data_IF_336042169815
#
_entry.id   IF_336042169815
#
_cell.length_a   1.000
_cell.length_b   1.000
_cell.length_c   1.000
_cell.angle_alpha   90.00
_cell.angle_beta   90.00
_cell.angle_gamma   90.00
#
_symmetry.space_group_name_H-M   'P 1'
#
loop_
_entity.id
_entity.type
_entity.pdbx_description
1 polymer ?
#
# COMPACT_ATOMS: atom_id res chain seq x y z
N UNK A 1 -24.25 -14.71 -3.80
CA UNK A 1 -23.01 -14.57 -4.49
C UNK A 1 -22.50 -15.49 -3.34
N UNK A 2 -21.02 -15.70 -3.51
CA UNK A 2 -20.26 -16.73 -2.80
C UNK A 2 -19.25 -16.06 -1.75
N UNK A 3 -19.21 -15.96 -0.66
CA UNK A 3 -18.80 -14.97 0.50
C UNK A 3 -17.25 -16.53 0.67
N UNK A 4 -16.22 -16.43 0.90
CA UNK A 4 -15.11 -16.27 1.23
C UNK A 4 -14.17 -16.01 2.07
N UNK A 5 -15.05 -15.18 2.95
CA UNK A 5 -14.16 -14.02 4.00
C UNK A 5 -13.79 -15.45 5.04
N UNK A 6 -14.11 -16.01 5.28
CA UNK A 6 -14.06 -16.59 6.92
C UNK A 6 -12.76 -17.42 6.16
N UNK A 7 -12.78 -17.97 4.98
CA UNK A 7 -11.50 -19.05 4.39
C UNK A 7 -10.43 -18.03 4.58
N UNK A 8 -10.14 -16.64 3.68
CA UNK A 8 -9.00 -16.38 3.96
C UNK A 8 -8.67 -15.42 5.11
N UNK A 9 -9.54 -15.05 6.28
CA UNK A 9 -8.89 -14.72 7.73
C UNK A 9 -8.48 -16.36 8.18
N UNK A 10 -9.26 -17.42 8.64
CA UNK A 10 -8.37 -18.50 8.63
C UNK A 10 -7.44 -18.53 8.15
N UNK A 11 -6.88 -18.36 6.67
CA UNK A 11 -5.50 -18.78 6.29
C UNK A 11 -4.71 -17.48 6.53
N UNK A 12 -5.04 -16.88 6.77
CA UNK A 12 -4.08 -15.51 7.28
C UNK A 12 -3.62 -15.54 8.45
N UNK A 13 -4.57 -15.68 9.26
CA UNK A 13 -3.62 -16.15 10.74
C UNK A 13 -2.51 -16.10 11.14
N UNK A 14 -2.23 -15.30 12.19
CA UNK A 14 -0.82 -15.95 12.55
C UNK A 14 0.55 -15.40 11.27
N UNK A 15 -0.11 -14.85 10.24
CA UNK A 15 0.70 -14.59 9.09
C UNK A 15 1.16 -13.22 9.17
N UNK A 16 2.18 -12.59 9.21
CA UNK A 16 2.91 -11.36 9.05
C UNK A 16 3.69 -11.18 8.02
N UNK A 17 4.73 -11.76 7.20
CA UNK A 17 5.36 -11.93 6.26
C UNK A 17 4.44 -11.78 4.57
N UNK A 18 5.00 -10.69 4.32
CA UNK A 18 4.28 -9.88 2.88
C UNK A 18 4.45 -11.04 2.11
N UNK A 19 5.01 -11.17 1.57
CA UNK A 19 5.35 -12.49 0.35
C UNK A 19 4.76 -13.82 0.45
N UNK A 20 4.23 -14.40 1.84
CA UNK A 20 3.50 -15.37 2.10
C UNK A 20 2.28 -15.10 1.98
N UNK A 21 2.16 -13.49 2.25
CA UNK A 21 0.12 -13.45 2.48
C UNK A 21 0.08 -13.17 1.07
N UNK A 22 0.66 -12.65 -0.13
CA UNK A 22 0.33 -12.14 -1.46
C UNK A 22 0.00 -13.70 -2.04
N UNK A 23 1.16 -14.83 -1.36
CA UNK A 23 0.58 -15.57 -2.18
C UNK A 23 -0.75 -16.88 -1.41
N UNK A 24 -0.63 -16.70 0.04
CA UNK A 24 -2.09 -17.00 0.38
C UNK A 24 -3.22 -17.03 -0.25
N UNK A 25 -3.47 -15.31 -0.34
CA UNK A 25 -4.00 -14.42 -1.14
C UNK A 25 -4.53 -15.28 -2.60
N UNK A 26 -3.27 -15.02 -3.13
CA UNK A 26 -3.45 -15.11 -4.90
C UNK A 26 -3.37 -17.15 -5.06
N UNK A 27 -3.51 -17.84 -3.72
CA UNK A 27 -4.12 -19.13 -4.22
C UNK A 27 -5.67 -19.71 -4.06
N UNK A 28 -5.94 -18.62 -2.84
CA UNK A 28 -7.34 -18.66 -2.53
C UNK A 28 -7.72 -18.27 -3.29
N UNK A 29 -7.75 -17.08 -4.07
CA UNK A 29 -8.51 -16.47 -5.70
C UNK A 29 -8.44 -17.44 -6.10
N UNK A 30 -7.74 -18.12 -7.19
CA UNK A 30 -7.91 -19.06 -7.60
C UNK A 30 -8.42 -20.37 -7.01
N UNK A 31 -8.58 -20.94 -5.99
CA UNK A 31 -9.54 -22.07 -5.75
C UNK A 31 -11.10 -21.61 -5.27
N UNK A 32 -11.36 -20.40 -5.14
CA UNK A 32 -12.50 -19.53 -4.96
C UNK A 32 -13.05 -19.52 -6.21
N UNK A 33 -12.25 -19.12 -7.22
CA UNK A 33 -12.82 -19.24 -8.24
C UNK A 33 -13.08 -20.61 -9.22
N UNK A 34 -12.37 -21.21 -8.99
CA UNK A 34 -11.92 -22.95 -9.22
C UNK A 34 -13.38 -23.44 -9.07
N UNK A 35 -13.27 -23.27 -7.79
CA UNK A 35 -15.20 -23.14 -7.11
C UNK A 35 -16.51 -23.08 -7.38
N UNK A 36 -16.05 -21.60 -8.06
CA UNK A 36 -17.23 -20.74 -8.63
C UNK A 36 -18.00 -21.00 -10.35
N UNK A 37 -16.36 -21.73 -10.67
CA UNK A 37 -16.74 -22.09 -12.17
C UNK A 37 -17.75 -23.54 -12.33
N UNK A 38 -16.95 -24.10 -10.68
CA UNK A 38 -17.52 -25.97 -10.65
C UNK A 38 -19.49 -25.12 -10.41
N UNK A 39 -19.45 -24.81 -9.48
CA UNK A 39 -20.98 -24.18 -8.48
C UNK A 39 -21.84 -23.71 -10.13
N UNK A 40 -21.10 -23.39 -11.10
CA UNK A 40 -21.89 -22.57 -12.41
C UNK A 40 -22.01 -23.81 -13.76
N UNK A 41 -21.57 -24.74 -13.42
CA UNK A 41 -21.24 -26.06 -14.24
C UNK A 41 -20.73 -25.59 -15.74
N UNK A 42 -19.70 -24.66 -15.37
CA UNK A 42 -18.80 -24.27 -16.61
C UNK A 42 -17.45 -25.14 -17.02
N UNK A 43 -17.21 -26.35 -16.15
CA UNK A 43 -16.04 -27.11 -16.05
C UNK A 43 -15.59 -27.53 -17.83
N UNK A 44 -17.60 -27.51 -18.48
CA UNK A 44 -17.19 -28.25 -19.74
C UNK A 44 -17.81 -27.52 -20.66
N UNK A 45 -17.39 -26.38 -20.72
CA UNK A 45 -18.17 -25.04 -21.96
C UNK A 45 -17.28 -24.40 -22.75
N UNK A 46 -17.76 -24.36 -23.92
CA UNK A 46 -17.53 -22.99 -24.78
C UNK A 46 -17.11 -21.52 -23.84
N UNK A 47 -16.32 -21.36 -23.29
CA UNK A 47 -16.42 -19.82 -22.61
C UNK A 47 -15.16 -19.53 -22.80
N UNK A 48 -14.90 -18.31 -22.80
CA UNK A 48 -13.67 -17.54 -22.77
C UNK A 48 -13.50 -17.01 -21.58
N UNK A 49 -12.19 -16.72 -20.91
CA UNK A 49 -11.90 -15.57 -20.31
C UNK A 49 -11.62 -14.40 -20.44
N UNK A 50 -12.68 -13.09 -20.01
CA UNK A 50 -11.95 -11.99 -20.14
C UNK A 50 -11.13 -10.89 -19.01
N UNK A 51 -10.31 -10.79 -19.81
CA UNK A 51 -9.26 -9.90 -18.65
C UNK A 51 -9.23 -8.64 -19.11
N UNK A 52 -9.29 -7.60 -18.50
CA UNK A 52 -8.81 -6.18 -18.41
C UNK A 52 -7.36 -5.79 -18.11
N UNK A 53 -6.72 -6.51 -18.58
CA UNK A 53 -5.33 -6.03 -18.87
C UNK A 53 -4.96 -5.06 -19.81
N UNK A 54 -3.97 -4.45 -19.37
CA UNK A 54 -4.00 -3.05 -20.08
C UNK A 54 -2.54 -2.82 -20.45
N UNK A 55 -1.69 -2.12 -21.22
CA UNK A 55 -0.72 -2.33 -21.62
C UNK A 55 0.92 -2.49 -20.66
N UNK A 56 0.53 -1.32 -19.87
CA UNK A 56 1.26 -0.96 -18.91
C UNK A 56 1.53 -2.61 -18.38
N UNK A 57 0.79 -3.75 -17.88
CA UNK A 57 0.97 -5.11 -17.40
C UNK A 57 1.85 -5.61 -17.84
N UNK A 58 1.35 -5.77 -19.59
CA UNK A 58 1.85 -6.30 -20.45
C UNK A 58 3.77 -6.22 -20.36
N UNK A 59 4.40 -4.66 -20.46
CA UNK A 59 5.55 -4.62 -19.92
C UNK A 59 6.45 -5.63 -18.84
N UNK A 60 5.15 -5.38 -17.85
CA UNK A 60 6.29 -5.61 -16.28
C UNK A 60 5.81 -7.21 -16.80
N UNK A 61 4.96 -7.76 -17.21
CA UNK A 61 5.45 -9.20 -17.53
C UNK A 61 6.16 -10.00 -18.68
N UNK A 62 6.32 -9.25 -19.84
CA UNK A 62 6.78 -9.76 -20.19
C UNK A 62 8.69 -8.74 -20.67
N UNK A 63 9.18 -7.87 -19.25
CA UNK A 63 10.43 -7.25 -19.36
C UNK A 63 11.29 -8.00 -18.22
N UNK A 64 11.49 -9.18 -18.66
CA UNK A 64 13.10 -10.00 -17.86
C UNK A 64 12.91 -10.92 -18.14
N UNK A 65 14.26 -10.74 -19.68
CA UNK A 65 14.65 -12.30 -20.08
C UNK A 65 15.81 -12.66 -18.64
N UNK A 66 15.74 -12.39 -17.53
CA UNK A 66 16.75 -12.28 -16.75
C UNK A 66 16.07 -12.81 -14.93
N UNK A 67 15.13 -12.88 -14.67
CA UNK A 67 14.31 -13.15 -13.63
C UNK A 67 14.26 -14.63 -14.20
N UNK A 68 15.07 -15.81 -14.05
CA UNK A 68 15.08 -17.11 -14.05
C UNK A 68 15.14 -17.56 -12.54
N UNK A 69 15.49 -16.74 -11.87
CA UNK A 69 16.04 -16.69 -10.11
C UNK A 69 14.76 -16.93 -9.03
N UNK A 70 13.34 -17.35 -8.93
CA UNK A 70 12.84 -17.86 -7.88
C UNK A 70 11.65 -19.14 -8.16
N UNK A 71 12.04 -19.83 -8.36
CA UNK A 71 11.32 -21.03 -9.08
C UNK A 71 10.77 -21.45 -8.23
N UNK A 72 9.56 -21.00 -7.06
CA UNK A 72 9.01 -21.69 -6.20
C UNK A 72 7.64 -21.26 -6.37
N UNK A 73 6.34 -22.45 -6.80
CA UNK A 73 4.83 -21.90 -6.72
C UNK A 73 4.55 -22.02 -8.19
N UNK A 74 4.38 -23.22 -8.48
CA UNK A 74 3.91 -23.92 -10.01
C UNK A 74 2.87 -23.92 -10.61
N UNK A 75 1.72 -23.45 -9.55
CA UNK A 75 -0.14 -23.61 -10.20
C UNK A 75 -0.13 -22.60 -10.96
N UNK A 76 -0.11 -21.48 -10.50
CA UNK A 76 -1.29 -20.26 -10.82
C UNK A 76 -0.93 -20.22 -12.14
N UNK A 77 0.76 -19.70 -12.80
CA UNK A 77 0.89 -19.45 -13.79
C UNK A 77 0.55 -20.82 -14.85
N UNK A 78 0.91 -22.08 -14.48
CA UNK A 78 0.49 -23.00 -15.42
C UNK A 78 -0.75 -22.95 -15.59
N UNK A 79 -2.23 -22.94 -14.81
CA UNK A 79 -3.58 -22.99 -14.97
C UNK A 79 -3.88 -21.64 -15.74
N UNK A 80 -3.14 -20.67 -15.64
CA UNK A 80 -3.68 -19.32 -16.62
C UNK A 80 -2.88 -19.48 -17.93
N UNK A 81 -1.82 -20.17 -17.79
CA UNK A 81 -1.02 -20.84 -19.13
C UNK A 81 -1.53 -21.40 -20.17
N UNK A 82 -2.88 -22.72 -19.35
CA UNK A 82 -3.12 -23.69 -20.27
C UNK A 82 -4.12 -23.07 -20.55
N UNK A 83 -4.39 -22.07 -20.46
CA UNK A 83 -5.90 -21.44 -20.83
C UNK A 83 -5.47 -20.62 -21.74
N UNK A 84 -4.78 -20.06 -21.87
CA UNK A 84 -4.07 -18.67 -22.51
C UNK A 84 -3.26 -20.07 -23.74
N UNK A 85 -2.62 -21.44 -23.58
CA UNK A 85 -2.80 -21.93 -24.78
C UNK A 85 -3.62 -22.40 -25.76
N UNK A 86 -4.49 -22.72 -24.82
CA UNK A 86 -6.02 -23.21 -25.40
C UNK A 86 -7.26 -22.23 -26.02
N UNK A 87 -6.43 -21.07 -26.07
CA UNK A 87 -7.09 -20.21 -26.77
C UNK A 87 -8.06 -19.35 -26.33
N UNK A 88 -8.07 -19.78 -24.67
CA UNK A 88 -9.62 -19.44 -23.69
C UNK A 88 -9.44 -18.11 -23.18
N UNK A 89 -8.60 -17.32 -23.04
CA UNK A 89 -8.73 -15.81 -22.76
C UNK A 89 -8.25 -14.65 -23.76
N UNK A 90 -8.85 -14.00 -23.42
CA UNK A 90 -9.06 -12.86 -24.26
C UNK A 90 -8.73 -11.51 -23.76
N UNK A 91 -8.06 -10.81 -24.03
CA UNK A 91 -7.47 -9.43 -23.37
C UNK A 91 -8.08 -7.85 -24.30
N UNK A 92 -9.10 -7.94 -24.19
CA UNK A 92 -9.83 -6.44 -25.36
C UNK A 92 -8.98 -4.97 -25.53
N UNK A 93 -8.37 -5.20 -24.17
CA UNK A 93 -7.81 -3.50 -23.83
C UNK A 93 -6.10 -3.77 -23.52
N UNK A 94 -5.93 -4.47 -23.91
CA UNK A 94 -4.60 -5.27 -23.69
C UNK A 94 -3.64 -3.80 -24.23
N UNK A 95 -3.80 -3.48 -25.29
CA UNK A 95 -2.80 -2.39 -25.78
C UNK A 95 -3.17 -1.05 -25.55
N UNK A 96 -4.15 -0.88 -24.71
CA UNK A 96 -4.51 0.12 -24.52
C UNK A 96 -3.67 0.80 -22.92
N UNK A 97 -3.18 2.39 -22.75
CA UNK A 97 -3.09 3.20 -21.58
C UNK A 97 -3.85 3.25 -20.59
N UNK A 98 -3.79 3.64 -19.68
CA UNK A 98 -4.78 4.01 -18.16
C UNK A 98 -5.69 4.84 -18.44
N UNK A 99 -5.29 6.00 -18.85
CA UNK A 99 -5.90 7.57 -19.36
C UNK A 99 -7.16 6.45 -21.11
N UNK A 100 -6.45 6.24 -21.81
CA UNK A 100 -7.19 5.56 -22.76
C UNK A 100 -8.73 4.55 -22.13
N UNK A 101 -7.76 3.65 -21.45
CA UNK A 101 -9.14 2.80 -20.72
C UNK A 101 -10.17 3.56 -20.11
N UNK A 102 -9.62 5.14 -19.39
CA UNK A 102 -10.35 5.73 -18.69
C UNK A 102 -11.63 6.47 -19.55
N UNK A 103 -11.13 7.03 -20.84
CA UNK A 103 -11.74 7.21 -22.01
C UNK A 103 -12.85 7.07 -22.56
N UNK A 104 -12.24 5.27 -23.16
CA UNK A 104 -12.93 4.20 -23.44
C UNK A 104 -14.39 3.53 -22.26
N UNK A 105 -13.78 4.04 -20.99
CA UNK A 105 -15.36 3.28 -20.38
C UNK A 105 -16.22 4.53 -20.08
N UNK A 106 -16.22 5.73 -20.97
CA UNK A 106 -16.77 6.87 -20.69
C UNK A 106 -18.08 6.86 -21.51
N UNK A 107 -16.94 6.77 -23.38
CA UNK A 107 -17.46 6.34 -24.24
C UNK A 107 -18.25 5.41 -24.16
N UNK A 108 -18.30 4.38 -23.70
CA UNK A 108 -19.34 2.92 -23.05
C UNK A 108 -20.65 2.73 -22.32
N UNK A 109 -20.39 4.62 -21.94
CA UNK A 109 -21.74 5.15 -20.76
C UNK A 109 -21.47 5.36 -19.50
N UNK A 110 -19.92 4.25 -19.18
CA UNK A 110 -19.55 4.22 -17.50
C UNK A 110 -19.82 5.93 -16.42
N UNK A 111 -20.14 5.65 -15.24
CA UNK A 111 -20.14 6.87 -15.06
C UNK A 111 -18.63 7.40 -14.93
N UNK A 112 -18.56 8.78 -14.29
CA UNK A 112 -17.27 9.16 -14.58
C UNK A 112 -16.61 8.98 -13.66
N UNK A 113 -17.30 8.52 -12.46
CA UNK A 113 -17.25 8.47 -10.94
C UNK A 113 -16.50 6.78 -10.67
N UNK A 114 -16.79 5.62 -11.62
CA UNK A 114 -16.75 4.27 -11.40
C UNK A 114 -15.59 4.58 -12.26
N UNK A 115 -15.29 5.16 -13.80
CA UNK A 115 -14.03 4.80 -14.22
C UNK A 115 -12.60 5.66 -13.39
N UNK A 116 -12.76 6.82 -12.57
CA UNK A 116 -11.75 7.82 -12.44
C UNK A 116 -11.08 7.17 -10.63
N UNK A 117 -12.05 5.83 -10.57
CA UNK A 117 -11.96 5.25 -9.12
C UNK A 117 -9.46 5.12 -9.10
N UNK A 118 -9.52 5.47 -7.69
CA UNK A 118 -7.96 5.25 -7.59
C UNK A 118 -7.85 3.25 -7.60
N UNK A 119 -6.62 3.00 -8.35
CA UNK A 119 -6.24 1.63 -7.86
C UNK A 119 -6.06 1.18 -6.88
N UNK A 120 -6.80 0.15 -6.54
CA UNK A 120 -6.90 -0.82 -5.83
C UNK A 120 -5.79 -1.99 -5.84
N UNK A 121 -5.07 -2.68 -5.21
CA UNK A 121 -4.25 -3.50 -5.53
C UNK A 121 -5.06 -5.03 -4.93
N UNK A 122 -4.52 -5.98 -6.40
CA UNK A 122 -5.16 -7.08 -6.06
C UNK A 122 -5.35 -7.90 -4.93
N UNK A 123 -3.96 -8.00 -3.60
CA UNK A 123 -4.55 -8.66 -2.84
C UNK A 123 -5.33 -8.06 -1.44
N UNK A 124 -5.84 -7.15 -2.04
CA UNK A 124 -6.26 -6.16 -1.34
C UNK A 124 -6.20 -5.42 0.22
N UNK A 125 -6.54 -5.48 0.91
CA UNK A 125 -6.35 -4.45 2.29
C UNK A 125 -5.23 -5.57 2.79
N UNK A 126 -5.01 -6.63 2.75
CA UNK A 126 -3.70 -7.54 3.07
C UNK A 126 -2.46 -7.28 3.60
N UNK A 127 -1.90 -6.48 2.36
CA UNK A 127 -0.54 -5.21 2.18
C UNK A 127 -0.89 -4.33 2.71
N UNK A 128 -2.03 -3.77 2.93
CA UNK A 128 -2.12 -2.78 3.66
C UNK A 128 -2.68 -2.70 5.36
N UNK A 129 -2.47 -4.03 5.83
CA UNK A 129 -1.90 -4.52 7.66
C UNK A 129 -0.84 -4.84 7.68
N UNK A 130 0.17 -3.85 8.60
CA UNK A 130 1.71 -4.21 8.53
C UNK A 130 1.69 -5.01 9.57
N UNK A 131 2.36 -6.45 9.75
CA UNK A 131 2.54 -7.19 11.01
C UNK A 131 3.85 -7.57 11.28
N UNK A 132 4.95 -6.68 10.70
CA UNK A 132 6.50 -7.25 10.56
C UNK A 132 6.97 -6.04 11.36
N UNK A 133 7.38 -6.75 12.93
CA UNK A 133 7.77 -6.18 14.43
C UNK A 133 9.76 -5.96 13.66
N UNK A 134 10.15 -4.62 13.38
CA UNK A 134 11.46 -4.41 12.84
C UNK A 134 12.24 -3.16 14.69
N UNK A 135 12.99 -3.30 15.06
CA UNK A 135 13.20 -2.70 16.02
C UNK A 135 14.94 -2.07 15.31
N UNK A 136 14.70 -0.16 15.08
CA UNK A 136 16.29 -0.02 14.88
C UNK A 136 16.87 -0.34 15.73
N UNK A 137 18.85 -0.30 15.87
CA UNK A 137 19.87 -0.23 16.97
C UNK A 137 19.70 0.96 17.17
N UNK A 138 19.91 1.24 18.57
CA UNK A 138 20.68 2.39 18.83
C UNK A 138 21.98 3.06 18.31
N UNK A 139 22.95 2.53 17.45
CA UNK A 139 23.35 2.89 16.68
C UNK A 139 23.19 3.55 15.43
N UNK A 140 21.83 3.12 15.03
CA UNK A 140 21.22 3.26 13.80
C UNK A 140 20.18 4.86 14.19
N UNK A 141 19.69 4.90 15.42
CA UNK A 141 18.68 6.13 15.60
C UNK A 141 19.99 7.12 15.78
N UNK A 142 21.50 6.71 16.46
CA UNK A 142 22.76 7.56 16.61
C UNK A 142 22.88 8.57 15.68
N UNK A 143 22.87 7.60 14.47
CA UNK A 143 23.22 8.09 12.66
C UNK A 143 22.19 9.27 12.29
N UNK A 144 20.96 8.78 12.52
CA UNK A 144 19.53 9.70 12.16
C UNK A 144 19.99 10.98 12.90
N UNK A 145 20.31 10.81 14.50
CA UNK A 145 19.79 11.84 15.29
C UNK A 145 20.98 12.86 14.71
N UNK A 146 22.60 12.55 14.10
CA UNK A 146 23.44 13.21 13.44
C UNK A 146 23.01 13.76 12.37
N UNK A 147 22.60 13.36 11.74
CA UNK A 147 22.05 14.09 10.24
C UNK A 147 21.29 15.01 11.33
N UNK A 148 19.58 14.67 11.31
CA UNK A 148 18.72 15.19 12.13
C UNK A 148 18.58 16.80 12.81
N UNK A 149 20.13 16.29 13.86
CA UNK A 149 20.78 17.80 14.67
C UNK A 149 20.85 18.93 13.62
N UNK A 150 21.21 18.76 12.25
CA UNK A 150 21.62 19.90 11.19
C UNK A 150 20.75 20.08 10.31
N UNK A 151 19.18 19.78 10.81
CA UNK A 151 18.34 20.16 9.97
C UNK A 151 17.20 20.55 11.32
N UNK A 152 17.16 22.50 10.93
CA UNK A 152 16.72 23.57 12.20
C UNK A 152 15.64 22.89 12.66
N UNK A 153 15.53 22.10 14.35
CA UNK A 153 14.42 22.00 15.33
C UNK A 153 13.75 20.54 14.52
N UNK A 154 14.35 19.99 13.53
CA UNK A 154 13.35 18.49 13.40
C UNK A 154 14.35 17.43 14.14
N UNK A 155 13.73 16.51 14.16
CA UNK A 155 13.82 15.48 15.36
C UNK A 155 12.97 14.10 14.79
N UNK A 156 13.61 12.82 15.32
CA UNK A 156 13.02 11.85 14.68
C UNK A 156 13.29 10.52 15.52
N UNK A 157 12.28 9.54 15.11
CA UNK A 157 12.64 8.24 15.84
C UNK A 157 12.40 7.17 15.27
N UNK A 158 13.04 6.27 15.06
CA UNK A 158 12.78 4.55 14.40
C UNK A 158 11.55 3.95 15.02
N UNK A 159 10.14 3.52 14.36
CA UNK A 159 9.23 3.25 14.46
C UNK A 159 9.59 1.81 14.43
N UNK A 160 9.10 1.04 15.39
CA UNK A 160 9.36 -0.81 15.87
C UNK A 160 8.34 -1.64 14.63
N UNK A 161 8.75 -1.32 13.07
CA UNK A 161 8.15 -1.71 12.33
C UNK A 161 9.34 -1.75 11.09
N UNK A 162 9.04 -2.76 10.05
CA UNK A 162 9.55 -2.56 8.31
C UNK A 162 8.51 -2.44 7.24
N UNK A 163 8.73 -1.85 6.79
CA UNK A 163 7.95 -1.65 5.68
C UNK A 163 8.86 -1.82 4.06
N UNK A 164 8.01 -2.40 2.72
CA UNK A 164 8.72 -2.58 2.19
C UNK A 164 8.89 -1.19 1.05
N UNK A 165 10.58 -1.24 0.37
CA UNK A 165 11.28 -0.53 -1.08
C UNK A 165 11.76 -1.28 -1.48
N UNK A 166 11.94 -0.30 -2.75
CA UNK A 166 12.96 -0.25 -3.77
C UNK A 166 14.76 0.18 -3.46
N UNK A 167 15.26 -0.47 -3.70
CA UNK A 167 16.72 -0.42 -3.79
C UNK A 167 17.40 -1.01 -4.70
N UNK A 168 17.94 -0.25 -5.71
CA UNK A 168 18.16 -0.83 -7.03
C UNK A 168 16.98 -1.80 -8.06
N UNK A 169 17.22 -3.20 -7.95
CA UNK A 169 16.22 -4.11 -9.01
C UNK A 169 15.65 -5.16 -8.24
N UNK A 170 15.88 -4.38 -6.54
CA UNK A 170 15.74 -5.50 -5.76
C UNK A 170 14.17 -5.17 -4.64
N UNK A 171 13.65 -6.07 -3.98
CA UNK A 171 12.70 -5.46 -2.74
C UNK A 171 13.80 -5.55 -1.60
N UNK A 172 13.33 -4.82 -0.72
CA UNK A 172 13.98 -4.79 0.62
C UNK A 172 13.06 -4.77 1.80
N UNK A 173 13.26 -4.81 3.01
CA UNK A 173 12.13 -4.35 4.24
C UNK A 173 13.01 -4.25 5.04
N UNK A 174 12.64 -2.53 5.48
CA UNK A 174 13.96 -1.74 6.35
C UNK A 174 13.05 -0.92 7.10
N UNK A 175 13.56 -0.42 8.16
CA UNK A 175 12.97 0.44 9.00
C UNK A 175 11.66 2.02 8.49
N UNK A 176 11.28 2.11 9.18
CA UNK A 176 10.76 3.27 8.75
C UNK A 176 10.94 4.49 10.08
N UNK A 177 11.17 5.99 9.85
CA UNK A 177 11.42 6.73 11.04
C UNK A 177 10.17 7.39 10.64
N UNK A 178 9.84 8.04 11.78
CA UNK A 178 9.04 9.42 11.55
C UNK A 178 9.79 10.53 12.30
N UNK A 179 9.02 11.97 12.05
CA UNK A 179 9.33 13.31 11.78
C UNK A 179 8.37 13.74 12.97
N UNK A 180 9.02 14.84 13.56
CA UNK A 180 8.66 15.25 14.14
C UNK A 180 7.62 16.92 12.99
N UNK A 181 6.70 17.29 13.84
CA UNK A 181 6.22 18.52 12.89
C UNK A 181 6.32 20.09 13.43
N UNK A 182 7.07 20.85 12.94
CA UNK A 182 7.75 22.11 13.15
C UNK A 182 7.33 23.03 12.59
N UNK A 183 5.74 22.92 11.65
CA UNK A 183 5.51 23.93 10.45
C UNK A 183 6.51 23.94 9.56
N UNK A 184 7.56 22.41 9.31
CA UNK A 184 8.43 23.04 8.40
C UNK A 184 7.87 22.44 6.51
N UNK A 185 8.39 23.40 5.64
CA UNK A 185 8.09 22.93 4.07
C UNK A 185 7.72 22.14 3.96
N UNK A 186 6.94 21.85 2.68
CA UNK A 186 7.29 20.40 2.04
C UNK A 186 8.58 20.28 1.78
N UNK A 187 9.08 21.32 0.89
CA UNK A 187 10.09 20.68 -0.01
C UNK A 187 11.40 20.64 1.19
N UNK A 188 11.88 21.35 2.28
CA UNK A 188 12.57 20.73 2.71
C UNK A 188 12.27 19.33 3.69
N UNK A 189 10.67 18.90 3.87
CA UNK A 189 10.56 17.48 4.15
C UNK A 189 10.71 16.46 3.09
N UNK A 190 10.75 16.95 1.88
CA UNK A 190 11.29 16.24 0.69
C UNK A 190 12.71 16.08 0.78
N UNK A 191 13.16 16.91 1.12
CA UNK A 191 15.10 16.86 0.88
C UNK A 191 14.86 15.89 2.19
N UNK A 192 14.52 15.78 3.18
CA UNK A 192 14.75 15.41 4.21
C UNK A 192 14.62 13.93 4.02
N UNK A 193 13.18 13.84 3.74
CA UNK A 193 13.04 12.07 4.00
C UNK A 193 13.50 11.67 2.90
N UNK A 194 14.30 12.15 1.74
CA UNK A 194 14.87 11.94 0.47
C UNK A 194 16.38 11.20 0.93
N UNK A 195 17.10 12.55 1.70
CA UNK A 195 18.55 12.00 2.17
C UNK A 195 18.00 10.58 3.36
N UNK A 196 17.50 10.63 4.05
CA UNK A 196 16.91 9.39 4.73
C UNK A 196 17.15 8.14 4.55
N UNK A 197 16.37 8.20 3.43
CA UNK A 197 16.24 6.79 2.87
C UNK A 197 17.23 6.66 2.06
N UNK A 198 17.71 7.57 1.21
CA UNK A 198 18.56 7.26 0.35
C UNK A 198 20.30 6.77 1.15
N UNK A 199 20.37 7.61 2.06
CA UNK A 199 21.51 7.82 2.65
C UNK A 199 22.04 6.45 3.44
N UNK A 200 20.48 6.37 4.36
CA UNK A 200 20.84 5.04 5.44
C UNK A 200 19.83 3.70 4.94
N UNK A 201 20.75 2.47 4.61
CA UNK A 201 20.65 1.80 4.16
C UNK A 201 19.53 0.72 4.63
N UNK A 202 19.19 1.26 5.93
CA UNK A 202 18.23 0.40 6.93
C UNK A 202 16.82 1.50 6.78
N UNK A 203 16.98 2.40 6.10
CA UNK A 203 15.70 3.10 6.33
C UNK A 203 14.85 2.73 4.73
N UNK A 204 13.09 2.17 5.26
CA UNK A 204 12.76 2.31 3.46
C UNK A 204 11.73 3.45 3.06
N UNK A 205 11.04 4.02 4.93
CA UNK A 205 9.80 5.08 4.72
C UNK A 205 10.24 6.32 5.90
N UNK A 206 9.99 7.21 5.45
CA UNK A 206 10.09 8.22 6.28
C UNK A 206 8.56 9.00 6.38
N UNK A 207 7.83 9.08 7.49
CA UNK A 207 6.59 9.55 7.76
C UNK A 207 6.69 10.65 8.29
N UNK A 208 5.79 11.72 8.42
CA UNK A 208 5.90 12.61 9.59
C UNK A 208 4.27 12.20 10.38
N UNK A 209 4.47 12.77 11.65
CA UNK A 209 3.74 12.54 12.48
C UNK A 209 3.07 14.10 12.87
N UNK A 210 1.80 14.51 12.27
CA UNK A 210 1.60 15.58 11.59
C UNK A 210 1.33 16.58 12.97
N UNK A 211 1.41 17.50 13.04
CA UNK A 211 1.33 18.65 14.37
C UNK A 211 1.66 18.41 15.84
N UNK A 212 2.90 17.69 15.61
CA UNK A 212 3.43 16.84 16.51
C UNK A 212 4.49 17.48 16.72
N UNK A 213 5.07 18.90 17.80
CA UNK A 213 6.71 19.11 17.36
C UNK A 213 7.77 18.43 18.79
N UNK A 214 6.84 17.81 19.42
CA UNK A 214 8.34 17.15 20.46
C UNK A 214 7.67 15.46 20.23
N UNK A 215 8.44 14.32 19.44
CA UNK A 215 8.56 13.14 20.04
C UNK A 215 8.92 12.41 21.17
N UNK A 216 9.70 13.30 21.80
CA UNK A 216 9.80 12.82 23.11
C UNK A 216 8.78 12.76 24.02
N UNK A 217 7.54 12.88 24.21
CA UNK A 217 6.39 12.64 24.64
C UNK A 217 5.64 11.40 24.19
N UNK A 218 5.92 11.17 23.08
CA UNK A 218 5.26 10.18 22.34
C UNK A 218 6.34 8.63 22.11
N UNK A 219 5.46 7.12 23.10
CA UNK A 219 5.94 6.32 23.00
C UNK A 219 5.52 5.33 22.05
N UNK A 220 6.41 4.86 20.89
CA UNK A 220 5.94 4.07 20.11
C UNK A 220 6.07 2.54 20.07
N UNK A 221 5.19 1.67 20.71
CA UNK A 221 4.98 0.39 20.92
C UNK A 221 4.86 -0.56 19.43
N UNK A 222 5.09 -1.62 18.90
CA UNK A 222 4.46 -2.66 18.49
C UNK A 222 3.54 -3.47 19.65
N UNK A 223 2.32 -3.02 18.87
CA UNK A 223 1.07 -3.87 19.40
C UNK A 223 0.77 -5.19 18.58
N UNK A 224 1.44 -5.72 17.68
CA UNK A 224 1.04 -6.80 17.11
C UNK A 224 -0.50 -6.37 16.01
N UNK A 225 -0.69 -7.26 14.84
CA UNK A 225 -1.67 -7.35 14.14
C UNK A 225 -2.30 -8.60 13.59
N UNK A 226 -4.00 -8.96 13.92
CA UNK A 226 -4.39 -10.44 13.59
C UNK A 226 -4.90 -9.62 12.07
N UNK A 227 -4.71 -10.65 11.28
CA UNK A 227 -5.10 -10.85 9.87
C UNK A 227 -6.46 -10.85 10.13
N UNK A 228 -7.69 -10.30 10.79
CA UNK A 228 -8.83 -10.70 11.32
C UNK A 228 -9.71 -9.74 10.43
N UNK A 229 -11.35 -10.31 10.99
CA UNK A 229 -12.24 -9.26 10.67
C UNK A 229 -12.22 -8.21 11.18
N UNK A 230 -11.90 -7.95 12.56
CA UNK A 230 -11.95 -6.68 13.56
C UNK A 230 -10.65 -5.88 13.05
N UNK A 231 -9.21 -6.24 12.19
CA UNK A 231 -8.67 -5.42 12.13
C UNK A 231 -8.88 -4.72 10.33
N UNK A 232 -9.32 -5.76 9.68
CA UNK A 232 -9.80 -4.88 8.62
C UNK A 232 -11.05 -4.22 8.09
N UNK A 233 -11.74 -4.77 9.60
CA UNK A 233 -13.45 -3.15 9.71
C UNK A 233 -12.65 -1.95 9.91
N UNK A 234 -11.97 -1.78 11.16
CA UNK A 234 -11.17 -0.71 11.26
C UNK A 234 -10.41 -0.15 9.93
N UNK A 235 -9.92 -1.23 8.84
CA UNK A 235 -8.73 -0.49 8.35
C UNK A 235 -9.78 0.15 7.10
N UNK A 236 -11.00 -0.45 6.98
CA UNK A 236 -11.87 -0.57 6.22
C UNK A 236 -12.92 0.94 6.18
N UNK A 237 -12.82 1.37 7.64
CA UNK A 237 -13.72 2.92 8.11
C UNK A 237 -12.48 3.80 7.95
N UNK A 238 -11.50 3.57 8.47
CA UNK A 238 -10.33 4.10 8.36
C UNK A 238 -10.16 5.19 6.75
N UNK A 239 -10.12 3.83 6.05
CA UNK A 239 -9.91 4.24 4.55
C UNK A 239 -10.95 5.19 4.00
N UNK A 240 -12.48 4.70 4.44
CA UNK A 240 -13.78 4.79 4.19
C UNK A 240 -13.50 6.51 4.68
N UNK A 241 -13.37 7.16 5.77
CA UNK A 241 -13.31 8.29 6.78
C UNK A 241 -12.19 9.14 5.58
N UNK A 242 -10.81 8.83 5.65
CA UNK A 242 -10.22 9.46 4.92
C UNK A 242 -10.18 9.89 3.42
N UNK A 243 -11.22 8.64 2.52
CA UNK A 243 -12.11 8.94 1.31
C UNK A 243 -12.71 9.74 1.44
N UNK A 244 -13.67 10.42 2.37
CA UNK A 244 -15.27 10.73 2.22
C UNK A 244 -14.69 12.52 2.67
N UNK A 245 -13.85 12.55 3.41
CA UNK A 245 -12.83 14.31 3.53
C UNK A 245 -12.04 14.34 2.44
N UNK A 246 -11.50 13.72 1.77
CA UNK A 246 -10.51 14.09 -0.25
C UNK A 246 -11.46 14.26 -0.71
N UNK A 247 -12.87 13.63 -1.07
CA UNK A 247 -14.08 13.87 -1.99
C UNK A 247 -15.02 14.82 -1.56
N UNK A 248 -15.04 15.01 -0.10
CA UNK A 248 -16.06 16.71 -0.18
C UNK A 248 -15.06 17.63 -0.03
N UNK A 249 -13.73 17.36 -0.13
CA UNK A 249 -12.67 18.54 -0.10
C UNK A 249 -12.12 18.86 -1.92
N UNK A 250 -12.84 18.08 -2.49
CA UNK A 250 -12.26 18.05 -4.39
C UNK A 250 -11.16 17.28 -4.57
N UNK A 251 -10.41 16.58 -3.53
CA UNK A 251 -8.75 16.17 -3.74
C UNK A 251 -9.20 14.92 -4.18
N UNK A 252 -9.96 14.08 -4.86
CA UNK A 252 -10.20 12.49 -4.93
C UNK A 252 -9.64 12.49 -6.21
N UNK A 253 -9.60 13.79 -7.19
CA UNK A 253 -9.48 13.22 -8.39
C UNK A 253 -7.72 14.09 -8.66
N UNK A 254 -7.45 14.74 -7.65
CA UNK A 254 -5.76 15.44 -7.76
C UNK A 254 -4.69 14.38 -7.37
N UNK A 255 -5.20 13.27 -6.63
CA UNK A 255 -4.69 12.43 -5.85
C UNK A 255 -4.49 11.10 -6.91
N UNK A 256 -3.41 10.40 -7.60
CA UNK A 256 -3.32 10.19 -8.39
C UNK A 256 -3.64 8.11 -7.51
N UNK A 257 -2.81 8.07 -6.42
CA UNK A 257 -3.82 7.07 -5.38
C UNK A 257 -3.57 7.22 -3.86
N UNK A 258 -4.04 7.54 -2.86
CA UNK A 258 -4.52 7.35 -1.66
C UNK A 258 -4.15 6.22 -0.60
N UNK A 259 -3.39 5.23 -0.90
CA UNK A 259 -3.41 3.99 0.34
C UNK A 259 -3.58 4.55 1.70
N UNK A 260 -4.65 4.11 2.38
CA UNK A 260 -4.32 4.01 3.91
C UNK A 260 -3.86 2.48 4.47
N UNK A 261 -3.39 2.77 5.42
CA UNK A 261 -2.46 1.83 5.67
C UNK A 261 -2.44 1.56 6.92
N UNK A 262 -2.83 0.51 7.58
CA UNK A 262 -3.28 0.24 9.28
C UNK A 262 -1.58 -0.43 10.26
N UNK A 263 -1.13 0.38 10.84
CA UNK A 263 0.19 0.21 11.25
C UNK A 263 -0.02 -0.46 13.04
N UNK A 264 0.53 -1.52 13.18
CA UNK A 264 0.47 -2.08 15.08
C UNK A 264 1.49 -1.37 15.74
N UNK A 265 0.87 0.01 15.40
CA UNK A 265 1.88 1.09 16.54
C UNK A 265 1.01 1.66 17.37
N UNK A 266 1.13 2.08 18.53
CA UNK A 266 0.36 2.45 19.73
C UNK A 266 0.73 2.73 21.21
N UNK A 267 0.24 3.04 21.97
CA UNK A 267 0.65 3.04 23.59
C UNK A 267 0.28 1.94 24.29
N UNK A 268 -0.69 1.12 23.80
CA UNK A 268 -1.22 -0.05 24.60
C UNK A 268 -1.28 -1.36 23.40
N UNK A 269 -1.98 -2.72 23.69
CA UNK A 269 -1.71 -3.70 22.79
C UNK A 269 -2.88 -3.22 22.06
N UNK A 270 -4.14 -3.18 22.78
CA UNK A 270 -5.89 -2.68 21.76
C UNK A 270 -5.24 -1.21 20.71
N UNK A 271 -4.34 -0.83 20.70
CA UNK A 271 -4.15 0.81 19.81
C UNK A 271 -3.78 0.37 18.49
N UNK A 272 -3.93 0.85 17.38
CA UNK A 272 -3.35 0.68 16.27
C UNK A 272 -3.32 2.18 15.55
N UNK A 273 -2.60 2.82 14.89
CA UNK A 273 -2.40 3.81 13.87
C UNK A 273 -2.49 3.82 12.66
N UNK A 274 -2.74 4.82 11.69
CA UNK A 274 -2.64 4.90 10.33
C UNK A 274 -1.58 5.48 9.51
N UNK A 275 -1.35 5.18 8.42
CA UNK A 275 -1.00 6.12 7.42
C UNK A 275 -1.21 6.43 6.67
N UNK A 276 -1.34 7.85 6.04
CA UNK A 276 -1.42 8.19 4.50
C UNK A 276 -0.95 8.48 4.10
N UNK A 277 -0.88 7.75 2.50
CA UNK A 277 -0.03 7.84 1.23
C UNK A 277 -0.64 8.14 0.46
N UNK A 278 -0.72 9.83 0.57
CA UNK A 278 -0.74 10.21 -1.13
C UNK A 278 0.28 10.37 -2.07
N UNK A 279 -0.35 9.88 -3.05
CA UNK A 279 0.71 9.62 -4.24
C UNK A 279 0.31 10.29 -5.31
N UNK A 280 1.77 11.11 -6.05
CA UNK A 280 1.23 11.70 -7.84
C UNK A 280 2.34 11.50 -8.11
N UNK A 281 1.76 10.84 -9.48
CA UNK A 281 2.69 9.98 -10.13
C UNK A 281 2.22 10.45 -11.68
N UNK A 282 3.01 10.66 -12.89
CA UNK A 282 2.76 10.62 -14.47
C UNK A 282 2.53 9.46 -15.08
N UNK A 283 3.36 8.43 -14.61
CA UNK A 283 3.57 7.07 -15.28
C UNK A 283 3.92 5.46 -14.58
N UNK A 284 3.73 6.02 -13.04
CA UNK A 284 3.33 5.12 -12.02
C UNK A 284 4.88 4.35 -10.91
N UNK A 285 5.95 4.92 -12.64
CA UNK A 285 7.21 4.05 -12.39
C UNK A 285 8.09 5.24 -11.60
N UNK A 286 7.65 5.88 -11.38
CA UNK A 286 8.45 7.34 -10.29
C UNK A 286 7.31 7.62 -9.73
N UNK A 287 7.34 7.96 -8.53
CA UNK A 287 5.82 8.63 -7.78
C UNK A 287 6.15 9.10 -6.52
N UNK A 288 5.76 10.89 -6.43
CA UNK A 288 6.39 11.46 -5.37
C UNK A 288 5.22 11.40 -4.57
N UNK A 289 5.20 11.80 -3.02
CA UNK A 289 4.44 11.84 -2.19
C UNK A 289 3.09 13.39 -2.71
N UNK A 290 2.55 13.39 -2.40
CA UNK A 290 1.33 14.38 -2.77
C UNK A 290 1.43 15.29 -1.76
N UNK A 291 1.91 17.05 -2.09
CA UNK A 291 2.27 17.81 -0.81
C UNK A 291 0.59 18.46 -0.68
N UNK A 292 0.35 17.70 0.00
CA UNK A 292 -1.32 17.97 0.96
C UNK A 292 -1.52 19.22 1.87
N UNK A 293 -2.20 20.21 1.36
CA UNK A 293 -2.43 21.55 2.31
C UNK A 293 -2.79 20.93 3.71
N UNK A 294 -1.96 21.66 4.73
CA UNK A 294 -1.91 21.38 5.86
C UNK A 294 -3.66 21.47 6.88
N UNK A 295 -4.53 22.34 6.19
CA UNK A 295 -5.61 22.51 6.61
C UNK A 295 -6.58 21.10 6.55
N UNK A 296 -6.31 20.79 5.17
CA UNK A 296 -6.46 19.00 4.75
C UNK A 296 -6.63 18.21 5.95
N UNK A 297 -5.02 18.30 5.97
CA UNK A 297 -4.28 17.16 6.73
C UNK A 297 -5.01 17.27 8.64
N UNK A 298 -5.47 17.93 8.87
CA UNK A 298 -5.97 18.63 9.89
C UNK A 298 -7.15 17.76 9.94
N UNK A 299 -8.51 18.28 8.78
CA UNK A 299 -9.58 17.86 8.80
C UNK A 299 -9.63 16.09 8.75
N UNK A 300 -8.40 15.88 8.25
CA UNK A 300 -8.30 14.14 8.11
C UNK A 300 -7.69 13.41 9.59
N UNK A 301 -6.89 14.03 10.23
CA UNK A 301 -6.46 13.49 11.99
C UNK A 301 -7.79 14.29 13.00
N UNK A 302 -8.73 15.04 12.29
CA UNK A 302 -9.63 15.40 13.63
C UNK A 302 -10.72 13.95 13.59
N UNK A 303 -11.25 13.51 11.72
CA UNK A 303 -12.16 12.84 11.97
C UNK A 303 -11.34 11.79 11.56
N UNK A 304 -10.24 10.64 11.53
CA UNK A 304 -9.75 9.51 11.93
C UNK A 304 -9.43 9.38 13.45
N UNK A 305 -9.13 10.71 14.51
CA UNK A 305 -8.98 10.18 15.73
C UNK A 305 -10.49 9.84 16.60
N UNK A 306 -11.36 10.23 16.07
CA UNK A 306 -12.28 9.69 16.55
C UNK A 306 -12.97 8.56 16.39
N UNK A 307 -11.81 7.39 15.91
CA UNK A 307 -12.11 6.16 15.87
C UNK A 307 -11.62 5.67 17.07
N UNK A 308 -11.53 5.01 17.67
CA UNK A 308 -11.06 4.74 19.42
C UNK A 308 -10.18 3.94 19.14
N UNK A 309 -9.67 3.21 18.54
CA UNK A 309 -8.56 2.36 17.97
C UNK A 309 -7.42 3.05 17.32
N UNK A 310 -7.41 4.21 16.67
CA UNK A 310 -6.62 4.54 16.10
C UNK A 310 -6.06 5.68 17.40
N UNK A 311 -4.72 5.70 17.61
CA UNK A 311 -3.57 6.12 18.05
C UNK A 311 -2.62 7.48 17.44
N UNK A 312 -2.55 7.12 16.48
CA UNK A 312 -1.71 7.96 15.97
C UNK A 312 -1.88 8.26 14.34
N UNK A 313 -1.88 9.16 13.32
CA UNK A 313 -2.25 8.88 12.51
C UNK A 313 -0.64 9.69 11.60
N UNK A 314 -0.02 9.26 10.57
CA UNK A 314 1.11 9.34 9.85
C UNK A 314 0.42 9.79 8.64
N UNK A 315 1.87 10.44 8.51
CA UNK A 315 1.42 11.28 6.68
C UNK A 315 2.78 10.85 5.75
N UNK A 316 2.83 10.07 5.20
CA UNK A 316 4.34 9.12 4.29
C UNK A 316 4.95 10.54 3.48
N UNK A 317 6.14 10.64 3.80
CA UNK A 317 6.89 11.67 2.82
C UNK A 317 7.84 10.90 1.88
N UNK A 318 8.10 9.69 1.66
CA UNK A 318 8.40 8.94 0.51
C UNK A 318 8.67 9.03 -0.57
N UNK A 319 9.67 9.13 -1.21
CA UNK A 319 9.46 9.32 -2.85
C UNK A 319 8.98 7.79 -3.54
N UNK A 320 9.49 7.55 -4.51
CA UNK A 320 9.15 6.02 -5.00
C UNK A 320 10.00 6.27 -6.33
N UNK A 321 11.50 5.98 -6.26
CA UNK A 321 12.00 5.34 -5.27
C UNK A 321 12.65 6.20 -4.22
N UNK A 322 13.38 5.59 -2.82
CA UNK A 322 13.27 3.95 -2.78
C UNK A 322 11.60 3.86 -2.07
N UNK A 323 11.00 4.70 -1.90
CA UNK A 323 9.64 3.46 -1.38
C UNK A 323 9.00 3.23 -2.75
N UNK A 324 7.31 2.75 -2.24
CA UNK A 324 6.61 1.77 -3.57
C UNK A 324 5.12 2.38 -3.11
N UNK A 325 4.27 2.66 -3.59
CA UNK A 325 3.02 2.70 -3.32
C UNK A 325 2.60 2.36 -2.13
N UNK A 326 1.75 1.24 -2.07
CA UNK A 326 1.95 0.07 -1.33
C UNK A 326 2.65 -0.19 -0.07
N UNK A 327 2.68 -0.14 1.28
CA UNK A 327 3.39 -0.48 2.47
C UNK A 327 4.10 -1.94 2.90
N UNK A 328 3.49 -2.76 1.76
CA UNK A 328 3.88 -4.11 1.72
C UNK A 328 3.68 -4.78 0.10
#
# INVERSE_FOLDING_TARGET
MRDESSLFYKSLKDKSDPEEKRKIVGNLFLEARDRAVKDLDLEYGDWLLGQGTIYPDTIESGGTKHSHTIKTHHNRVEAIQKLIEQGKVIEPIRDLYKDEVRDLGVLLGLESEWVGRHPFPGPGLVVRMLAVEKKGTDKDQLEIDSYLSTQDGLSGKILPIASVGVKGDRRSYANCVVLNDIETDWNTLDRVATHLSNRFSFINRVVLLPFESDLKKWNFQFTGMQLDKKCSDLLREADFTVESVIRKLGLYNKIWQMPVVLLPIGEKENEKSIVLRPVESQEAMTANFFRMERSVLQEIKIEVLKIPEIRYLFFDLTNKPPGTIEWE
#
